data_IF_157503797035
#
_entry.id   IF_157503797035
#
_cell.length_a   1.000
_cell.length_b   1.000
_cell.length_c   1.000
_cell.angle_alpha   90.00
_cell.angle_beta   90.00
_cell.angle_gamma   90.00
#
_symmetry.space_group_name_H-M   'P 1'
#
loop_
_entity.id
_entity.type
_entity.pdbx_description
1 polymer ?
#
# COMPACT_ATOMS: atom_id res chain seq x y z
N UNK A 1 -13.44 8.82 -33.86
CA UNK A 1 -14.83 8.73 -32.66
C UNK A 1 -14.47 7.45 -31.70
N UNK A 2 -13.70 7.64 -30.14
CA UNK A 2 -13.58 6.62 -29.42
C UNK A 2 -14.81 6.05 -29.45
N UNK A 3 -14.85 4.56 -28.92
CA UNK A 3 -15.88 3.98 -28.89
C UNK A 3 -15.94 4.00 -27.47
N UNK A 4 -17.80 4.15 -26.61
CA UNK A 4 -17.83 4.95 -25.66
C UNK A 4 -17.29 3.23 -24.36
N UNK A 5 -17.44 2.17 -24.86
CA UNK A 5 -16.88 0.59 -24.23
C UNK A 5 -15.59 0.59 -24.00
N UNK A 6 -14.75 1.44 -25.24
CA UNK A 6 -12.93 1.40 -24.70
C UNK A 6 -12.98 2.74 -23.70
N UNK A 7 -13.41 3.87 -23.76
CA UNK A 7 -13.26 4.48 -22.67
C UNK A 7 -13.43 3.96 -21.27
N UNK A 8 -14.48 3.49 -21.15
CA UNK A 8 -15.28 2.54 -19.56
C UNK A 8 -14.23 1.61 -19.49
N UNK A 9 -13.94 0.75 -20.67
CA UNK A 9 -12.45 -0.17 -20.60
C UNK A 9 -11.50 0.40 -19.92
N UNK A 10 -10.98 1.68 -20.64
CA UNK A 10 -9.99 2.34 -20.67
C UNK A 10 -9.92 2.73 -19.04
N UNK A 11 -10.97 3.12 -18.31
CA UNK A 11 -11.27 3.75 -16.51
C UNK A 11 -11.01 2.71 -15.83
N UNK A 12 -11.65 1.40 -16.43
CA UNK A 12 -11.43 -0.04 -15.57
C UNK A 12 -9.94 -0.44 -15.08
N UNK A 13 -9.29 -0.44 -16.33
CA UNK A 13 -7.98 -0.93 -16.39
C UNK A 13 -6.89 0.29 -15.60
N UNK A 14 -7.01 1.31 -15.98
CA UNK A 14 -6.52 2.64 -15.01
C UNK A 14 -7.08 2.18 -13.39
N UNK A 15 -8.45 1.93 -12.97
CA UNK A 15 -8.88 1.94 -11.73
C UNK A 15 -7.76 0.94 -10.60
N UNK A 16 -8.10 -0.33 -11.61
CA UNK A 16 -7.59 -1.92 -11.34
C UNK A 16 -6.06 -1.36 -11.19
N UNK A 17 -5.10 -1.00 -12.09
CA UNK A 17 -4.20 -0.49 -12.04
C UNK A 17 -3.76 0.25 -10.26
N UNK A 18 -4.42 1.29 -10.16
CA UNK A 18 -4.30 1.97 -9.30
C UNK A 18 -4.17 1.09 -7.99
N UNK A 19 -5.22 0.35 -7.85
CA UNK A 19 -5.62 -0.50 -6.77
C UNK A 19 -4.05 -1.07 -6.41
N UNK A 20 -3.81 -1.94 -7.08
CA UNK A 20 -2.64 -2.76 -7.56
C UNK A 20 -1.19 -1.96 -6.90
N UNK A 21 -1.09 -0.70 -7.70
CA UNK A 21 -0.48 -0.27 -6.92
C UNK A 21 -0.14 0.47 -5.69
N UNK A 22 -1.07 0.33 -5.35
CA UNK A 22 -1.56 0.50 -3.74
C UNK A 22 -1.09 -0.39 -2.54
N UNK A 23 -1.85 -1.66 -3.21
CA UNK A 23 -1.22 -2.82 -2.80
C UNK A 23 0.21 -3.21 -2.25
N UNK A 24 0.91 -2.83 -3.39
CA UNK A 24 2.52 -3.12 -3.45
C UNK A 24 2.99 -1.50 -2.64
N UNK A 25 2.75 -1.16 -2.64
CA UNK A 25 3.21 0.07 -1.64
C UNK A 25 2.97 0.04 0.04
N UNK A 26 1.72 -0.63 0.25
CA UNK A 26 1.29 -1.48 1.28
C UNK A 26 2.40 -2.45 1.77
N UNK A 27 2.75 -3.11 1.16
CA UNK A 27 2.69 -4.70 1.14
C UNK A 27 4.54 -4.24 1.13
N UNK A 28 5.10 -3.20 0.42
CA UNK A 28 6.76 -2.44 0.93
C UNK A 28 6.81 -1.98 2.35
N UNK A 29 5.73 -1.29 2.69
CA UNK A 29 5.58 -0.97 3.98
C UNK A 29 5.37 -1.27 5.37
N UNK A 30 4.52 -2.77 5.26
CA UNK A 30 4.49 -3.54 6.06
C UNK A 30 5.59 -4.21 5.92
N UNK A 31 6.56 -4.61 5.19
CA UNK A 31 7.77 -5.77 4.88
C UNK A 31 8.80 -4.58 5.69
N UNK A 32 8.74 -3.52 5.49
CA UNK A 32 9.45 -2.52 5.82
C UNK A 32 9.76 -2.25 7.50
N UNK A 33 8.51 -2.16 8.37
CA UNK A 33 7.80 -2.05 9.15
C UNK A 33 8.07 -3.45 9.86
N UNK A 34 8.23 -4.25 9.61
CA UNK A 34 8.51 -5.60 10.58
C UNK A 34 9.63 -5.71 10.68
N UNK A 35 10.36 -5.46 9.07
CA UNK A 35 12.11 -5.96 9.60
C UNK A 35 13.17 -4.27 10.39
N UNK A 36 12.32 -3.69 10.59
CA UNK A 36 13.02 -2.23 11.19
C UNK A 36 12.34 -2.77 12.72
N UNK A 37 10.74 -3.29 12.95
CA UNK A 37 10.66 -2.88 14.56
C UNK A 37 10.55 -5.07 15.06
N UNK A 38 11.06 -5.69 14.38
CA UNK A 38 11.21 -7.20 14.80
C UNK A 38 9.38 -7.75 14.63
N UNK A 39 8.40 -6.94 14.52
CA UNK A 39 7.13 -7.32 14.23
C UNK A 39 6.01 -8.05 13.14
N UNK A 40 5.13 -7.99 13.03
CA UNK A 40 4.15 -8.90 12.17
C UNK A 40 3.29 -8.22 11.97
N UNK A 41 3.36 -7.05 11.51
CA UNK A 41 2.52 -6.24 10.16
C UNK A 41 1.81 -6.95 8.95
N UNK A 42 1.17 -6.97 8.72
CA UNK A 42 0.25 -7.46 7.32
C UNK A 42 0.45 -6.53 6.04
N UNK A 43 0.27 -7.26 4.92
CA UNK A 43 -0.04 -5.67 4.07
C UNK A 43 -1.45 -5.59 4.23
N UNK A 44 -2.23 -5.85 4.87
CA UNK A 44 -3.83 -5.23 5.08
C UNK A 44 -3.80 -4.15 6.45
N UNK A 45 -2.83 -4.61 7.16
CA UNK A 45 -2.54 -3.80 8.43
C UNK A 45 -2.02 -2.13 7.93
N UNK A 46 -0.67 -2.27 6.65
CA UNK A 46 -0.47 -1.10 6.05
C UNK A 46 -1.36 -0.47 4.69
N UNK A 47 -2.17 -1.29 4.64
CA UNK A 47 -3.57 -0.66 3.73
C UNK A 47 -4.38 0.64 4.23
N UNK A 48 -4.75 -0.14 5.72
CA UNK A 48 -5.03 0.58 6.59
C UNK A 48 -4.64 1.18 7.38
N UNK A 49 -3.49 1.62 7.89
CA UNK A 49 -3.29 2.10 9.34
C UNK A 49 -1.68 2.44 8.93
N UNK A 50 -1.35 3.10 9.17
CA UNK A 50 0.05 4.00 9.29
C UNK A 50 0.45 3.43 9.98
N UNK A 51 2.26 2.48 9.59
CA UNK A 51 2.86 1.63 10.10
C UNK A 51 3.80 2.77 10.54
N UNK A 52 3.67 3.58 11.97
CA UNK A 52 5.17 3.86 12.25
C UNK A 52 5.65 3.31 13.36
N UNK A 53 7.55 3.75 13.11
CA UNK A 53 8.41 3.14 13.95
C UNK A 53 8.40 3.88 14.83
N UNK A 54 8.27 3.83 16.52
CA UNK A 54 8.04 4.89 16.73
C UNK A 54 9.65 4.72 17.77
N UNK A 55 10.72 5.83 17.33
CA UNK A 55 11.81 5.89 17.68
C UNK A 55 11.56 5.26 19.21
N UNK A 56 12.16 4.14 20.07
CA UNK A 56 12.20 4.39 21.13
C UNK A 56 13.02 5.28 21.40
N UNK A 57 12.46 6.87 22.06
CA UNK A 57 13.48 7.62 22.94
C UNK A 57 14.11 6.45 24.05
N UNK A 58 15.22 6.06 24.14
CA UNK A 58 16.26 6.06 24.82
C UNK A 58 16.29 7.03 25.94
N UNK A 59 15.41 6.53 27.45
CA UNK A 59 15.90 7.48 28.42
C UNK A 59 17.12 6.44 28.83
N UNK A 60 18.34 7.17 28.75
CA UNK A 60 19.89 6.82 28.83
C UNK A 60 20.26 7.89 28.58
#
# INVERSE_FOLDING_TARGET
MSNWKETILGGMAMGISIILLWIAFSWIEARQYNRLTGGNATTLDAMFIQLRVQGKEKET
#
